data_IF_013182909301
#
_entry.id   IF_013182909301
#
_cell.length_a   1.000
_cell.length_b   1.000
_cell.length_c   1.000
_cell.angle_alpha   90.00
_cell.angle_beta   90.00
_cell.angle_gamma   90.00
#
_symmetry.space_group_name_H-M   'P 1'
#
loop_
_entity.id
_entity.type
_entity.pdbx_description
1 polymer ?
#
# COMPACT_ATOMS: atom_id res chain seq x y z
N UNK A 1 11.07 2.09 20.45
CA UNK A 1 11.72 2.70 19.35
C UNK A 1 10.76 2.37 18.20
N UNK A 2 9.43 3.53 18.00
CA UNK A 2 7.96 3.52 17.59
C UNK A 2 8.93 3.55 15.84
N UNK A 3 8.93 2.75 15.16
CA UNK A 3 9.22 3.16 13.74
C UNK A 3 8.24 3.82 13.06
N UNK A 4 7.50 4.73 13.33
CA UNK A 4 6.69 5.12 12.10
C UNK A 4 6.75 4.64 10.57
N UNK A 5 5.60 4.04 10.41
CA UNK A 5 5.45 3.87 9.07
C UNK A 5 5.42 4.91 8.34
N UNK A 6 6.12 5.39 7.32
CA UNK A 6 6.04 6.39 6.42
C UNK A 6 4.55 6.17 5.62
N UNK A 7 3.92 6.91 5.58
CA UNK A 7 2.31 6.02 4.28
C UNK A 7 2.69 7.28 3.38
N UNK A 8 2.48 6.88 2.33
CA UNK A 8 2.29 7.67 0.51
C UNK A 8 1.06 7.22 -0.08
N UNK A 9 0.59 8.41 -0.01
CA UNK A 9 -0.58 8.64 -0.53
C UNK A 9 -0.48 8.45 -2.23
N UNK A 10 -1.06 7.23 -3.20
CA UNK A 10 -1.36 7.28 -4.73
C UNK A 10 -1.31 8.41 -5.41
N UNK A 11 -0.60 8.91 -6.12
CA UNK A 11 -0.37 9.78 -7.26
C UNK A 11 -1.99 9.64 -7.97
N UNK A 12 -2.36 8.69 -8.09
CA UNK A 12 -3.68 8.56 -8.98
C UNK A 12 -4.94 8.66 -7.93
N UNK A 13 -4.84 9.34 -6.81
CA UNK A 13 -5.92 9.58 -5.75
C UNK A 13 -5.97 11.27 -5.98
N UNK A 14 -5.77 12.05 -7.10
CA UNK A 14 -5.95 13.24 -7.60
C UNK A 14 -7.23 13.58 -7.90
N UNK A 15 -8.35 14.00 -7.30
CA UNK A 15 -9.27 14.41 -7.44
C UNK A 15 -10.55 13.21 -7.23
N UNK A 16 -10.64 12.08 -6.31
CA UNK A 16 -11.87 10.81 -6.32
C UNK A 16 -11.64 10.84 -4.72
N UNK A 17 -12.90 10.38 -4.90
CA UNK A 17 -13.06 9.49 -3.46
C UNK A 17 -12.56 8.33 -2.91
N UNK A 18 -11.93 7.56 -3.77
CA UNK A 18 -10.97 6.31 -4.04
C UNK A 18 -9.59 6.01 -3.60
N UNK A 19 -8.78 7.02 -2.03
CA UNK A 19 -7.80 7.39 -2.44
C UNK A 19 -7.10 5.98 -1.31
N UNK A 20 -5.85 6.16 -2.14
CA UNK A 20 -5.17 4.68 -1.61
C UNK A 20 -3.96 5.26 -0.59
N UNK A 21 -3.33 4.75 0.19
CA UNK A 21 -1.93 4.67 1.11
C UNK A 21 -1.42 3.55 1.32
N UNK A 22 -0.01 3.88 0.98
CA UNK A 22 1.06 2.27 0.65
C UNK A 22 2.16 2.76 2.33
N UNK A 23 2.47 1.82 2.65
CA UNK A 23 3.48 2.05 3.65
C UNK A 23 4.86 0.65 3.63
N UNK A 24 5.75 1.07 3.63
CA UNK A 24 7.05 0.15 3.48
C UNK A 24 7.17 -0.06 5.19
N UNK A 25 7.06 -1.23 5.55
CA UNK A 25 7.06 -1.73 6.82
C UNK A 25 8.64 -2.01 7.44
N UNK A 26 8.55 -1.89 8.68
CA UNK A 26 9.80 -2.26 9.79
C UNK A 26 10.09 -3.88 9.25
N UNK A 27 9.03 -4.83 8.90
CA UNK A 27 9.15 -6.54 8.65
C UNK A 27 9.85 -6.98 7.20
N UNK A 28 10.17 -5.53 6.18
CA UNK A 28 10.34 -5.92 5.32
C UNK A 28 9.08 -6.54 4.49
N UNK A 29 7.84 -5.57 4.71
CA UNK A 29 6.68 -5.83 3.75
C UNK A 29 5.97 -4.53 3.54
N UNK A 30 4.88 -4.57 3.06
CA UNK A 30 3.87 -3.89 2.12
C UNK A 30 2.78 -3.46 3.12
N UNK A 31 2.24 -1.88 3.61
CA UNK A 31 0.82 -2.20 4.29
C UNK A 31 0.25 -1.29 3.27
N UNK A 32 -0.94 -1.37 3.24
CA UNK A 32 -2.03 -0.85 2.05
C UNK A 32 -3.24 -0.65 2.93
N UNK A 33 -3.71 0.89 2.58
CA UNK A 33 -5.19 0.92 3.44
C UNK A 33 -5.49 2.20 2.39
N UNK A 34 -7.25 2.45 3.11
CA UNK A 34 -7.75 3.42 2.55
C UNK A 34 -7.47 4.40 3.36
N UNK A 35 -7.55 5.69 2.59
CA UNK A 35 -7.10 6.89 3.22
C UNK A 35 -8.39 7.62 3.88
N UNK A 36 -9.48 7.13 3.54
CA UNK A 36 -10.82 7.78 4.16
C UNK A 36 -10.70 6.55 5.50
N UNK A 37 -10.88 5.60 5.55
CA UNK A 37 -11.19 4.43 6.49
C UNK A 37 -9.58 4.15 7.26
N UNK A 38 -8.97 5.13 7.61
CA UNK A 38 -7.78 4.57 8.48
C UNK A 38 -8.27 3.93 9.68
N UNK A 39 -8.78 3.57 10.31
CA UNK A 39 -9.12 2.97 11.42
C UNK A 39 -9.83 1.80 11.56
N UNK A 40 -10.29 1.28 10.10
CA UNK A 40 -10.29 0.23 9.65
C UNK A 40 -9.00 -0.82 9.58
N UNK A 41 -7.83 -0.43 9.64
CA UNK A 41 -6.94 -0.83 9.31
C UNK A 41 -6.03 -0.94 8.53
N UNK A 42 -5.47 -1.51 8.09
CA UNK A 42 -4.36 -2.14 6.60
C UNK A 42 -4.06 -3.98 5.87
N UNK A 43 -4.03 -3.67 4.94
CA UNK A 43 -3.62 -5.07 4.41
C UNK A 43 -2.20 -5.01 4.51
N UNK A 44 -1.42 -6.08 5.50
CA UNK A 44 -0.02 -6.16 5.21
C UNK A 44 0.20 -7.24 4.31
N UNK A 45 1.07 -7.09 3.49
CA UNK A 45 1.83 -7.75 1.99
C UNK A 45 3.05 -8.09 2.78
N UNK A 46 3.99 -9.36 2.14
CA UNK A 46 5.57 -9.70 2.18
C UNK A 46 5.84 -8.93 1.10
N UNK A 47 7.33 -8.34 1.27
CA UNK A 47 7.57 -7.74 -0.03
C UNK A 47 7.99 -8.61 -1.36
N UNK A 48 7.84 -9.51 -1.32
CA UNK A 48 7.66 -10.99 -2.00
C UNK A 48 6.67 -10.93 -2.78
N UNK A 49 5.57 -11.03 -1.92
CA UNK A 49 4.16 -11.16 -2.95
C UNK A 49 3.99 -9.59 -3.67
N UNK A 50 4.18 -8.28 -2.97
CA UNK A 50 3.77 -7.30 -3.52
C UNK A 50 4.70 -7.29 -4.53
N UNK A 51 5.99 -7.42 -4.49
CA UNK A 51 7.27 -7.36 -5.91
C UNK A 51 6.46 -8.39 -7.31
N UNK A 52 5.90 -9.25 -6.58
CA UNK A 52 4.93 -9.94 -7.84
C UNK A 52 3.71 -10.10 -8.26
N UNK A 53 2.51 -9.25 -7.20
CA UNK A 53 1.82 -8.02 -7.96
C UNK A 53 1.95 -7.31 -8.55
N UNK A 54 2.69 -5.89 -8.20
CA UNK A 54 3.48 -5.25 -9.04
C UNK A 54 3.68 -5.77 -10.56
N UNK A 55 4.57 -6.76 -10.64
CA UNK A 55 5.24 -7.21 -11.89
C UNK A 55 3.75 -7.66 -12.96
N UNK A 56 2.94 -8.78 -12.11
CA UNK A 56 1.62 -9.07 -13.00
C UNK A 56 0.52 -7.92 -13.08
N UNK A 57 0.62 -6.82 -12.26
CA UNK A 57 -0.13 -5.33 -12.85
C UNK A 57 0.85 -4.90 -14.14
N UNK A 58 1.83 -4.27 -14.00
CA UNK A 58 2.46 -3.99 -15.15
C UNK A 58 2.75 -4.77 -16.19
N UNK A 59 2.52 -5.75 -16.23
CA UNK A 59 2.52 -7.27 -17.41
C UNK A 59 1.38 -7.15 -18.04
N UNK A 60 0.08 -7.09 -17.05
CA UNK A 60 -1.62 -7.05 -17.64
C UNK A 60 -1.62 -8.78 -17.52
N UNK A 61 -1.05 -8.97 -16.55
CA UNK A 61 -1.61 -10.40 -16.60
C UNK A 61 -2.43 -10.86 -15.35
N UNK A 62 -3.21 -10.01 -14.48
CA UNK A 62 -4.23 -9.98 -13.35
C UNK A 62 -5.63 -10.09 -14.49
#
# INVERSE_FOLDING_TARGET
MIYEETWRKSSYSKGESNCVEVADTTGLGVAVRDTQNRELGHLGFSAEAWGVFLRDVKTDRL
#
